data_IF_150104715225
#
_entry.id   IF_150104715225
#
_cell.length_a   1.000
_cell.length_b   1.000
_cell.length_c   1.000
_cell.angle_alpha   90.00
_cell.angle_beta   90.00
_cell.angle_gamma   90.00
#
_symmetry.space_group_name_H-M   'P 1'
#
loop_
_entity.id
_entity.type
_entity.pdbx_description
1 polymer ?
#
# COMPACT_ATOMS: atom_id res chain seq x y z
N UNK A 1 -13.84 49.51 -79.88
CA UNK A 1 -14.40 47.95 -79.29
C UNK A 1 -13.48 46.79 -79.54
N UNK A 2 -12.87 46.15 -78.44
CA UNK A 2 -12.99 45.82 -77.03
C UNK A 2 -12.04 44.90 -77.13
N UNK A 3 -11.40 45.65 -75.83
CA UNK A 3 -10.75 45.25 -74.51
C UNK A 3 -9.42 43.78 -74.55
N UNK A 4 -8.24 44.11 -74.33
CA UNK A 4 -7.39 43.59 -73.77
C UNK A 4 -7.87 42.76 -72.53
N UNK A 5 -7.84 41.43 -72.48
CA UNK A 5 -7.63 40.52 -71.17
C UNK A 5 -6.71 40.11 -71.22
N UNK A 6 -6.04 40.69 -69.67
CA UNK A 6 -4.61 39.85 -69.01
C UNK A 6 -5.33 39.00 -68.13
N UNK A 7 -5.10 37.70 -68.20
CA UNK A 7 -5.42 36.49 -67.49
C UNK A 7 -4.26 36.29 -66.25
N UNK A 8 -4.43 36.57 -64.86
CA UNK A 8 -3.61 36.34 -64.09
C UNK A 8 -3.83 34.73 -63.30
N UNK A 9 -2.58 34.12 -63.45
CA UNK A 9 -2.72 33.09 -62.90
C UNK A 9 -2.51 33.20 -61.55
N UNK A 10 -3.30 32.78 -60.56
CA UNK A 10 -3.30 32.82 -59.14
C UNK A 10 -3.18 31.41 -59.05
N UNK A 11 -2.09 31.01 -58.55
CA UNK A 11 -2.06 29.85 -57.93
C UNK A 11 -2.27 29.56 -56.77
N UNK A 12 -3.40 28.97 -56.48
CA UNK A 12 -4.11 28.56 -55.01
C UNK A 12 -2.90 27.76 -54.13
N UNK A 13 -2.56 28.42 -53.34
CA UNK A 13 -1.72 27.44 -52.53
C UNK A 13 -2.54 26.51 -51.47
N UNK A 14 -3.12 25.59 -51.99
CA UNK A 14 -4.20 24.52 -50.96
C UNK A 14 -2.73 24.41 -49.92
N UNK A 15 -3.11 24.84 -48.32
CA UNK A 15 -2.02 24.31 -47.29
C UNK A 15 -3.46 23.46 -47.14
N UNK A 16 -3.37 22.53 -46.65
CA UNK A 16 -3.92 21.44 -46.47
C UNK A 16 -3.94 20.94 -45.21
N UNK A 17 -4.64 21.83 -44.05
CA UNK A 17 -5.10 22.25 -42.87
C UNK A 17 -5.29 20.56 -42.28
N UNK A 18 -4.20 19.46 -42.39
CA UNK A 18 -4.83 18.72 -41.43
C UNK A 18 -5.02 18.74 -40.08
N UNK A 19 -6.38 18.82 -39.60
CA UNK A 19 -7.29 19.05 -38.73
C UNK A 19 -6.70 17.49 -37.77
N UNK A 20 -5.51 18.29 -37.04
CA UNK A 20 -5.08 17.34 -36.52
C UNK A 20 -5.67 17.52 -35.02
N UNK A 21 -6.60 17.37 -34.73
CA UNK A 21 -7.71 17.89 -33.23
C UNK A 21 -6.12 17.35 -32.24
N UNK A 22 -5.41 18.30 -31.65
CA UNK A 22 -5.16 18.37 -30.65
C UNK A 22 -5.29 17.77 -29.67
N UNK A 23 -5.07 16.46 -29.19
CA UNK A 23 -5.33 15.86 -28.08
C UNK A 23 -5.95 17.02 -27.12
N UNK A 24 -6.90 17.53 -26.29
CA UNK A 24 -7.71 18.18 -25.84
C UNK A 24 -6.46 17.87 -24.60
N UNK A 25 -6.07 19.18 -24.13
CA UNK A 25 -4.23 19.19 -23.38
C UNK A 25 -4.85 18.61 -21.74
N UNK A 26 -4.11 17.85 -21.41
CA UNK A 26 -4.84 17.42 -20.34
C UNK A 26 -4.21 18.72 -19.12
N UNK A 27 -5.22 18.29 -17.99
CA UNK A 27 -5.40 19.72 -17.51
C UNK A 27 -5.50 19.11 -15.57
N UNK A 28 -4.48 18.91 -15.06
CA UNK A 28 -4.79 18.91 -13.35
C UNK A 28 -4.74 19.93 -12.82
N UNK A 29 -5.66 19.98 -11.64
CA UNK A 29 -6.10 21.29 -11.16
C UNK A 29 -5.82 20.38 -9.60
N UNK A 30 -4.96 21.83 -9.26
CA UNK A 30 -4.94 21.26 -7.25
C UNK A 30 -5.23 22.45 -6.60
N UNK A 31 -4.91 22.36 -5.10
CA UNK A 31 -5.37 23.58 -4.14
C UNK A 31 -4.38 23.29 -2.83
N UNK A 32 -3.85 24.15 -2.34
CA UNK A 32 -3.09 24.22 -1.12
C UNK A 32 -3.93 24.97 -0.27
N UNK A 33 -3.78 24.36 1.43
CA UNK A 33 -3.82 25.97 2.23
C UNK A 33 -2.82 26.37 2.71
N UNK A 34 -1.77 26.03 1.93
CA UNK A 34 -0.47 26.79 1.75
C UNK A 34 -0.99 28.24 1.42
N UNK A 35 0.18 28.87 1.50
CA UNK A 35 0.12 30.84 1.59
C UNK A 35 0.54 30.85 0.01
N UNK A 36 0.63 32.17 -0.61
CA UNK A 36 1.01 32.42 -1.66
C UNK A 36 2.34 32.78 -1.15
N UNK A 37 3.43 32.76 -1.51
CA UNK A 37 5.04 32.77 -1.93
C UNK A 37 5.44 31.29 -0.79
N UNK A 38 4.89 30.36 -0.41
CA UNK A 38 5.37 29.11 0.03
C UNK A 38 5.79 28.50 -0.98
N UNK A 39 6.49 27.02 -0.65
CA UNK A 39 6.90 26.04 -1.57
C UNK A 39 6.13 24.86 -1.81
N UNK A 40 6.01 24.53 -2.85
CA UNK A 40 5.30 23.23 -3.08
C UNK A 40 6.17 22.36 -3.93
N UNK A 41 6.25 20.77 -4.02
CA UNK A 41 7.61 20.18 -4.23
C UNK A 41 6.57 19.20 -5.92
N UNK A 42 7.47 19.12 -6.82
CA UNK A 42 6.28 17.94 -7.75
C UNK A 42 7.23 17.11 -8.51
N UNK A 43 6.29 15.97 -8.72
CA UNK A 43 7.32 15.26 -9.97
C UNK A 43 6.42 14.66 -10.67
N UNK A 44 6.79 15.42 -12.11
CA UNK A 44 5.94 15.47 -13.24
C UNK A 44 6.60 14.91 -14.20
N UNK A 45 6.00 13.74 -14.64
CA UNK A 45 6.53 12.92 -16.44
C UNK A 45 5.27 13.12 -17.28
N UNK A 46 5.58 13.69 -18.52
CA UNK A 46 4.46 13.54 -19.83
C UNK A 46 4.92 13.55 -21.03
N UNK A 47 4.13 13.33 -21.88
CA UNK A 47 4.02 13.03 -23.04
C UNK A 47 4.26 14.01 -23.61
N UNK A 48 5.58 15.01 -23.90
CA UNK A 48 6.15 16.27 -24.32
C UNK A 48 6.34 17.49 -23.07
N UNK A 49 5.69 18.65 -23.54
CA UNK A 49 6.10 20.11 -22.44
C UNK A 49 4.83 20.36 -21.60
N UNK A 50 5.40 20.31 -20.52
CA UNK A 50 4.02 21.08 -19.55
C UNK A 50 4.07 22.19 -19.38
N UNK A 51 3.09 22.65 -18.99
CA UNK A 51 2.91 24.51 -18.55
C UNK A 51 2.27 24.36 -16.88
N UNK A 52 3.09 25.12 -16.29
CA UNK A 52 2.48 25.27 -14.65
C UNK A 52 1.78 26.62 -14.54
N UNK A 53 1.02 26.90 -14.04
CA UNK A 53 0.27 27.94 -13.92
C UNK A 53 0.08 28.09 -12.47
N UNK A 54 -0.07 29.15 -11.83
CA UNK A 54 0.05 29.58 -10.18
C UNK A 54 0.95 28.72 -9.09
N UNK A 55 1.88 28.24 -10.06
CA UNK A 55 3.80 27.95 -9.25
C UNK A 55 4.82 28.16 -10.43
N UNK A 56 5.45 28.83 -9.82
CA UNK A 56 6.87 29.53 -10.53
C UNK A 56 7.64 28.62 -9.87
N UNK A 57 8.41 27.88 -10.48
CA UNK A 57 9.95 26.87 -10.40
C UNK A 57 11.08 28.06 -9.83
N UNK A 58 11.47 27.14 -8.87
CA UNK A 58 12.88 27.79 -8.05
C UNK A 58 14.05 26.84 -7.91
N UNK A 59 14.06 25.47 -8.45
CA UNK A 59 15.27 24.70 -8.34
C UNK A 59 14.92 23.17 -8.07
N UNK A 60 15.76 22.09 -8.20
CA UNK A 60 15.84 20.73 -7.89
C UNK A 60 16.15 20.69 -6.23
N UNK A 61 15.34 19.18 -5.79
CA UNK A 61 15.32 19.25 -4.48
C UNK A 61 16.30 18.17 -4.33
N UNK A 62 17.15 17.59 -5.23
CA UNK A 62 18.25 16.01 -5.59
C UNK A 62 17.55 14.85 -4.96
N UNK A 63 16.25 14.98 -4.18
CA UNK A 63 15.50 13.56 -4.08
C UNK A 63 14.58 13.21 -5.11
N UNK A 64 14.57 12.07 -5.67
CA UNK A 64 13.34 11.45 -6.73
C UNK A 64 13.08 11.90 -7.97
N UNK A 65 14.24 13.23 -8.13
CA UNK A 65 13.66 14.15 -9.32
C UNK A 65 12.78 14.90 -8.95
N UNK A 66 12.33 15.55 -7.89
CA UNK A 66 11.00 16.75 -7.71
C UNK A 66 12.26 17.59 -7.27
N UNK A 67 10.68 19.00 -7.83
CA UNK A 67 11.14 19.92 -8.51
C UNK A 67 10.55 21.08 -7.35
N UNK A 68 11.01 22.05 -6.85
CA UNK A 68 10.40 22.87 -6.44
C UNK A 68 9.83 24.08 -6.68
N UNK A 69 8.72 24.51 -6.40
CA UNK A 69 8.20 25.75 -7.08
C UNK A 69 7.53 26.47 -5.92
N UNK A 70 7.66 28.05 -5.73
CA UNK A 70 7.38 28.95 -5.19
C UNK A 70 5.70 29.07 -5.79
N UNK A 71 4.71 29.02 -4.99
CA UNK A 71 3.31 29.51 -5.34
C UNK A 71 2.89 31.06 -5.18
N UNK A 72 2.24 31.12 -6.81
CA UNK A 72 1.72 32.41 -6.99
C UNK A 72 0.42 32.49 -6.58
N UNK A 73 -0.33 31.28 -6.82
CA UNK A 73 -1.53 31.21 -6.36
C UNK A 73 -1.76 29.76 -5.38
N UNK A 74 -2.44 30.20 -4.61
CA UNK A 74 -3.40 28.77 -3.85
C UNK A 74 -3.90 27.53 -4.82
N UNK A 75 -4.06 27.90 -5.98
CA UNK A 75 -5.06 26.92 -7.19
C UNK A 75 -3.82 27.03 -8.45
N UNK A 76 -2.91 25.88 -8.39
CA UNK A 76 -1.78 25.10 -9.34
C UNK A 76 -2.83 24.84 -10.38
N UNK A 77 -2.31 24.93 -11.73
CA UNK A 77 -2.44 24.16 -13.25
C UNK A 77 -1.68 23.70 -13.70
N UNK A 78 -1.49 22.56 -14.18
CA UNK A 78 -0.51 21.82 -15.05
C UNK A 78 -1.26 21.79 -16.03
N UNK A 79 -0.83 22.06 -16.95
CA UNK A 79 -1.50 21.50 -18.61
C UNK A 79 -0.01 20.90 -19.42
N UNK A 80 -0.64 19.90 -20.11
CA UNK A 80 0.14 18.61 -20.82
C UNK A 80 0.03 17.44 -20.64
N UNK A 81 0.08 16.62 -21.47
CA UNK A 81 0.08 14.98 -21.21
C UNK A 81 0.63 14.51 -20.28
N UNK A 82 0.37 14.62 -18.84
CA UNK A 82 0.95 14.17 -17.72
C UNK A 82 0.62 12.61 -17.55
N UNK A 83 1.69 12.07 -17.54
CA UNK A 83 1.56 9.91 -17.53
C UNK A 83 1.87 9.82 -15.72
N UNK A 84 2.64 10.74 -14.81
CA UNK A 84 3.06 10.14 -14.04
C UNK A 84 3.10 11.73 -12.56
N UNK A 85 2.25 11.59 -11.93
CA UNK A 85 2.69 13.18 -11.42
C UNK A 85 2.60 12.67 -9.71
N UNK A 86 3.54 13.08 -8.82
CA UNK A 86 3.49 13.35 -7.37
C UNK A 86 3.41 14.66 -7.21
N UNK A 87 2.55 14.85 -6.22
CA UNK A 87 2.14 16.06 -5.74
C UNK A 87 2.11 15.90 -3.51
N UNK A 88 3.03 14.67 -3.57
CA UNK A 88 2.83 14.95 -2.08
C UNK A 88 2.95 15.70 -0.99
N UNK A 89 2.87 15.62 0.13
CA UNK A 89 3.66 16.71 0.89
C UNK A 89 3.32 18.26 1.03
N UNK A 90 1.75 18.23 0.39
CA UNK A 90 1.82 20.07 -0.81
C UNK A 90 0.55 20.43 0.22
N UNK A 91 0.02 19.82 1.35
CA UNK A 91 -1.13 20.09 1.92
C UNK A 91 -2.37 20.58 0.81
N UNK A 92 -2.69 19.49 0.35
CA UNK A 92 -3.69 19.78 -0.59
C UNK A 92 -4.59 19.75 -0.22
N UNK A 93 -5.89 20.32 -0.41
CA UNK A 93 -7.29 20.43 0.35
C UNK A 93 -8.26 20.04 -1.17
N UNK A 94 -7.52 19.67 -2.42
CA UNK A 94 -8.55 19.59 -3.58
C UNK A 94 -7.56 19.01 -5.03
N UNK A 95 -7.52 18.08 -5.36
CA UNK A 95 -6.95 17.44 -6.56
C UNK A 95 -8.13 17.30 -7.55
N UNK A 96 -7.67 17.79 -8.67
CA UNK A 96 -8.67 17.71 -9.89
C UNK A 96 -7.69 16.88 -11.01
N UNK A 97 -7.58 15.38 -11.27
CA UNK A 97 -6.85 14.34 -12.16
C UNK A 97 -7.87 13.94 -14.13
N UNK A 98 -8.90 14.72 -13.38
CA UNK A 98 -10.24 14.13 -14.59
C UNK A 98 -9.95 14.37 -15.78
N UNK A 99 -8.84 15.41 -15.92
CA UNK A 99 -8.84 15.54 -17.27
C UNK A 99 -7.68 14.65 -18.09
N UNK A 100 -6.86 14.31 -17.04
CA UNK A 100 -5.49 13.65 -17.49
C UNK A 100 -5.26 12.12 -17.54
N UNK A 101 -6.11 11.01 -19.07
CA UNK A 101 -6.38 9.51 -18.83
C UNK A 101 -5.35 9.16 -18.62
N UNK A 102 -4.33 9.65 -19.48
CA UNK A 102 -3.26 8.79 -19.78
C UNK A 102 -2.29 8.63 -18.18
N UNK A 103 -2.66 9.24 -17.24
CA UNK A 103 -2.40 8.82 -16.06
C UNK A 103 -2.19 8.03 -15.82
N UNK A 104 -0.80 7.03 -15.62
CA UNK A 104 -0.46 5.75 -14.79
C UNK A 104 0.02 5.65 -13.21
N UNK A 105 0.86 6.85 -12.92
CA UNK A 105 1.19 6.72 -11.35
C UNK A 105 0.59 8.17 -11.09
N UNK A 106 -0.18 8.20 -10.12
CA UNK A 106 -0.64 9.15 -8.89
C UNK A 106 -0.43 8.79 -7.65
N UNK A 107 0.76 9.64 -7.05
CA UNK A 107 1.47 9.65 -5.59
C UNK A 107 0.67 10.85 -5.51
N UNK A 108 0.04 11.23 -4.41
CA UNK A 108 -0.72 12.26 -3.36
C UNK A 108 -0.87 12.15 -2.16
N UNK A 109 0.67 11.28 -1.88
CA UNK A 109 0.92 11.08 -0.23
C UNK A 109 1.03 12.56 0.67
N UNK A 110 1.08 12.35 2.03
CA UNK A 110 0.53 13.47 3.52
C UNK A 110 0.28 14.95 2.80
N UNK A 111 -1.32 14.66 2.78
CA UNK A 111 -2.14 16.03 1.96
C UNK A 111 -3.49 15.95 2.79
N UNK A 112 -4.37 17.12 2.62
CA UNK A 112 -5.73 16.82 3.48
C UNK A 112 -6.33 16.64 2.70
N UNK A 113 -6.52 15.56 1.68
CA UNK A 113 -7.63 15.68 0.76
C UNK A 113 -8.81 14.41 1.68
N UNK A 114 -9.90 14.93 1.43
CA UNK A 114 -11.22 14.38 1.55
C UNK A 114 -12.33 13.70 0.83
N UNK A 115 -11.21 13.76 -0.33
CA UNK A 115 -11.62 13.55 -1.79
C UNK A 115 -10.99 13.13 -2.42
N UNK A 116 -10.65 11.83 -3.35
CA UNK A 116 -10.18 11.69 -4.65
C UNK A 116 -10.88 11.10 -6.11
N UNK A 117 -10.84 11.82 -6.72
CA UNK A 117 -12.07 10.92 -8.04
C UNK A 117 -10.78 10.85 -9.53
N UNK A 118 -10.11 9.47 -9.11
CA UNK A 118 -9.72 8.74 -10.21
C UNK A 118 -10.58 8.05 -11.17
N UNK A 119 -11.84 8.12 -11.23
CA UNK A 119 -12.65 7.18 -12.54
C UNK A 119 -12.43 7.70 -13.65
N UNK A 120 -11.64 8.19 -14.25
CA UNK A 120 -10.94 8.72 -15.60
C UNK A 120 -9.50 8.05 -16.28
N UNK A 121 -8.97 8.01 -14.93
CA UNK A 121 -7.28 7.75 -15.28
C UNK A 121 -7.69 5.90 -15.09
N UNK A 122 -7.75 5.88 -16.33
CA UNK A 122 -8.33 4.12 -16.12
C UNK A 122 -6.97 3.76 -16.89
N UNK A 123 -5.81 4.56 -16.90
CA UNK A 123 -4.50 3.65 -17.21
C UNK A 123 -3.29 3.32 -15.97
N UNK A 124 -4.27 3.92 -14.41
CA UNK A 124 -3.60 3.34 -13.39
C UNK A 124 -3.25 2.41 -12.95
N UNK A 125 -1.80 2.16 -12.95
CA UNK A 125 -1.03 1.17 -12.27
C UNK A 125 -0.81 1.07 -11.36
N UNK A 126 -0.41 2.39 -10.53
CA UNK A 126 0.14 2.77 -9.49
C UNK A 126 -0.72 4.05 -8.54
N UNK A 127 -1.54 4.12 -7.66
CA UNK A 127 -2.02 5.25 -6.77
C UNK A 127 -1.73 4.84 -5.53
N UNK A 128 -1.11 5.84 -4.85
CA UNK A 128 -0.96 6.11 -3.72
C UNK A 128 -1.58 7.31 -3.06
N UNK A 129 -2.32 7.48 -2.31
CA UNK A 129 -3.11 8.39 -1.66
C UNK A 129 -2.68 7.89 0.22
N UNK A 130 -1.50 7.29 0.15
CA UNK A 130 -1.12 7.71 2.16
C UNK A 130 -1.31 8.83 2.67
N UNK A 131 -1.97 8.66 4.10
CA UNK A 131 -2.08 9.83 4.81
C UNK A 131 -2.87 11.24 4.09
N UNK A 132 -3.96 10.88 4.36
CA UNK A 132 -5.15 11.57 3.25
C UNK A 132 -6.41 11.90 4.57
N UNK A 133 -7.34 12.44 4.34
CA UNK A 133 -8.78 12.28 5.05
C UNK A 133 -9.78 11.94 4.37
N UNK A 134 -9.74 10.71 3.25
CA UNK A 134 -10.50 10.21 2.55
C UNK A 134 -11.20 9.44 2.92
N UNK A 135 -12.60 9.42 3.34
CA UNK A 135 -13.27 8.64 3.54
C UNK A 135 -14.41 7.56 3.00
N UNK A 136 -14.38 7.86 1.67
CA UNK A 136 -14.08 6.64 0.59
C UNK A 136 -13.69 7.15 -0.53
N UNK A 137 -13.02 5.98 -1.54
CA UNK A 137 -12.17 5.95 -2.61
C UNK A 137 -13.24 4.94 -3.70
N UNK A 138 -13.24 5.13 -4.93
CA UNK A 138 -13.60 4.11 -5.85
C UNK A 138 -12.74 4.24 -6.92
N UNK A 139 -11.98 2.77 -6.85
CA UNK A 139 -10.77 2.76 -7.70
C UNK A 139 -11.76 1.71 -8.84
N UNK A 140 -12.77 1.18 -9.18
CA UNK A 140 -13.96 0.38 -9.77
C UNK A 140 -13.20 0.26 -11.23
N UNK A 141 -13.19 2.03 -11.73
CA UNK A 141 -12.44 2.09 -13.04
C UNK A 141 -10.86 1.88 -13.70
N UNK A 142 -10.26 1.53 -12.01
CA UNK A 142 -8.75 1.30 -12.61
C UNK A 142 -8.64 -0.10 -12.79
N UNK A 143 -8.62 -0.72 -13.19
CA UNK A 143 -8.62 -2.23 -13.69
C UNK A 143 -7.14 -2.80 -13.68
N UNK A 144 -6.36 -1.33 -14.01
CA UNK A 144 -4.78 -1.88 -14.49
C UNK A 144 -4.23 -1.77 -13.24
N UNK A 145 -5.03 -1.22 -12.14
CA UNK A 145 -3.97 -0.82 -10.84
C UNK A 145 -3.17 -2.29 -10.22
N UNK A 146 -1.79 -2.60 -10.22
CA UNK A 146 -1.16 -3.35 -9.42
C UNK A 146 -0.75 -2.96 -7.88
N UNK A 147 -0.33 -1.93 -7.72
CA UNK A 147 -0.39 -1.07 -6.57
C UNK A 147 -1.41 -0.16 -5.79
N UNK A 148 -1.37 -0.15 -5.00
CA UNK A 148 -2.47 0.39 -4.56
C UNK A 148 -2.05 1.01 -2.61
N UNK A 149 -1.79 2.24 -2.47
CA UNK A 149 -1.76 2.37 -1.09
C UNK A 149 -2.79 3.39 -0.54
N UNK A 150 -3.97 3.35 0.22
CA UNK A 150 -4.31 4.08 0.60
C UNK A 150 -4.79 4.04 2.23
N UNK A 151 -3.88 3.65 2.67
CA UNK A 151 -3.59 3.63 4.03
C UNK A 151 -3.29 5.02 4.89
N UNK A 152 -3.43 5.12 6.34
CA UNK A 152 -3.85 6.91 6.59
C UNK A 152 -4.71 7.56 6.23
N UNK A 153 -6.17 6.51 6.03
CA UNK A 153 -7.23 7.25 5.92
C UNK A 153 -8.50 7.09 6.59
N UNK A 154 -9.74 7.47 6.50
CA UNK A 154 -10.80 7.43 7.07
C UNK A 154 -11.62 6.59 6.51
N UNK A 155 -11.34 5.41 5.67
CA UNK A 155 -12.15 4.80 5.12
C UNK A 155 -12.77 3.92 5.45
N UNK A 156 -14.40 3.52 5.27
CA UNK A 156 -15.15 2.72 6.06
C UNK A 156 -15.64 1.51 5.13
N UNK A 157 -15.39 1.68 4.05
CA UNK A 157 -15.38 0.50 3.09
C UNK A 157 -14.38 0.33 2.20
N UNK A 158 -13.92 -0.63 1.09
CA UNK A 158 -12.98 -0.70 0.32
C UNK A 158 -13.48 -1.96 -0.88
N UNK A 159 -13.96 -1.04 -2.39
CA UNK A 159 -14.26 -2.72 -2.98
C UNK A 159 -12.77 -2.49 -4.12
N UNK A 160 -12.36 -3.57 -3.92
CA UNK A 160 -11.00 -3.91 -5.22
C UNK A 160 -11.35 -4.62 -5.84
N UNK A 161 -12.89 -5.43 -6.06
CA UNK A 161 -13.03 -6.52 -6.69
C UNK A 161 -12.90 -6.38 -8.43
N UNK A 162 -12.42 -4.98 -9.08
CA UNK A 162 -12.58 -4.66 -10.28
C UNK A 162 -10.94 -4.85 -10.69
N UNK A 163 -10.26 -4.44 -9.40
CA UNK A 163 -8.79 -4.77 -9.61
C UNK A 163 -7.99 -6.13 -9.65
N UNK A 164 -8.13 -6.27 -10.49
CA UNK A 164 -7.97 -7.69 -10.47
C UNK A 164 -5.96 -8.46 -10.76
N UNK A 165 -5.77 -7.23 -11.23
CA UNK A 165 -4.30 -7.17 -11.49
C UNK A 165 -3.19 -6.53 -9.95
N UNK A 166 -4.05 -6.35 -9.17
CA UNK A 166 -3.36 -6.05 -7.66
C UNK A 166 -2.51 -6.96 -7.25
N UNK A 167 -1.20 -6.65 -6.89
CA UNK A 167 -0.22 -7.39 -6.72
C UNK A 167 0.24 -6.74 -5.21
N UNK A 168 -0.11 -5.30 -5.28
CA UNK A 168 0.40 -4.73 -3.48
C UNK A 168 -1.11 -3.71 -2.99
N UNK A 169 -1.49 -4.31 -1.87
CA UNK A 169 -2.52 -3.63 -1.29
C UNK A 169 -2.48 -2.95 0.14
N UNK A 170 -1.89 -1.58 0.48
CA UNK A 170 -2.02 -1.72 1.81
C UNK A 170 -3.51 -0.18 1.42
N UNK A 171 -4.03 -0.92 2.78
CA UNK A 171 -5.02 0.03 3.43
C UNK A 171 -4.92 -0.14 4.79
N UNK A 172 -4.08 0.13 5.65
CA UNK A 172 -4.05 -0.23 6.46
C UNK A 172 -4.27 1.07 7.66
N UNK A 173 -4.63 1.10 8.87
CA UNK A 173 -4.72 2.27 9.32
C UNK A 173 -5.89 3.09 8.62
N UNK A 174 -7.46 2.56 8.82
CA UNK A 174 -8.64 2.46 8.30
C UNK A 174 -9.63 2.47 9.57
N UNK A 175 -10.77 2.36 8.83
CA UNK A 175 -11.86 2.32 9.82
C UNK A 175 -12.64 1.04 8.78
N UNK A 176 -12.09 0.16 8.10
CA UNK A 176 -12.63 -0.89 7.80
C UNK A 176 -13.23 -2.17 8.12
N UNK A 177 -14.32 -2.26 8.34
CA UNK A 177 -15.40 -3.47 9.17
C UNK A 177 -15.07 -5.06 8.45
N UNK A 178 -15.00 -4.83 7.00
CA UNK A 178 -15.09 -6.09 6.47
C UNK A 178 -13.51 -5.64 5.12
N UNK A 179 -12.92 -6.47 4.26
CA UNK A 179 -12.60 -6.33 3.20
C UNK A 179 -12.54 -7.91 1.84
N UNK A 180 -12.88 -7.86 1.29
CA UNK A 180 -12.68 -8.89 0.24
C UNK A 180 -11.77 -8.49 -0.98
N UNK A 181 -11.09 -9.77 -0.57
CA UNK A 181 -10.37 -9.77 -1.92
C UNK A 181 -9.91 -10.86 -2.58
N UNK A 182 -10.88 -11.86 -3.06
CA UNK A 182 -11.44 -12.96 -3.25
C UNK A 182 -10.90 -12.63 -4.80
N UNK A 183 -10.78 -11.52 -5.89
CA UNK A 183 -10.62 -11.32 -7.06
C UNK A 183 -9.33 -11.15 -7.15
N UNK A 184 -8.75 -10.29 -6.22
CA UNK A 184 -7.48 -10.27 -6.55
C UNK A 184 -5.97 -11.71 -6.01
N UNK A 185 -6.45 -12.27 -7.29
CA UNK A 185 -5.67 -13.55 -7.25
C UNK A 185 -3.83 -13.13 -7.26
N UNK A 186 -3.34 -12.52 -7.66
CA UNK A 186 -2.12 -11.92 -7.78
C UNK A 186 -1.46 -11.40 -6.98
N UNK A 187 -2.43 -11.65 -5.76
CA UNK A 187 -1.72 -10.39 -4.64
C UNK A 187 -0.72 -11.06 -3.63
N UNK A 188 0.38 -10.40 -4.11
CA UNK A 188 1.79 -10.87 -3.28
C UNK A 188 1.94 -10.12 -1.50
N UNK A 189 1.14 -8.72 -1.56
CA UNK A 189 1.23 -7.79 -0.21
C UNK A 189 0.29 -7.53 0.20
N UNK A 190 -0.19 -7.72 1.39
CA UNK A 190 -1.58 -7.34 1.81
C UNK A 190 -1.43 -7.30 3.50
N UNK A 191 -1.10 -5.85 3.27
CA UNK A 191 -1.06 -4.65 4.73
C UNK A 191 -2.85 -4.19 5.26
N UNK A 192 -3.61 -5.11 6.03
CA UNK A 192 -4.62 -4.21 6.07
C UNK A 192 -4.90 -3.99 7.77
N UNK A 193 -3.68 -3.76 9.07
CA UNK A 193 -3.16 -3.44 10.31
C UNK A 193 -3.93 -2.57 10.51
N UNK A 194 -4.42 -2.33 11.71
CA UNK A 194 -4.98 -1.15 12.37
C UNK A 194 -6.38 -0.65 11.46
N UNK A 195 -7.46 -1.70 11.84
CA UNK A 195 -9.11 -1.49 11.22
C UNK A 195 -10.04 -2.60 12.12
N UNK A 196 -10.93 -2.80 11.84
CA UNK A 196 -11.93 -2.98 12.86
C UNK A 196 -12.66 -4.53 12.16
N UNK A 197 -11.41 -5.49 11.08
CA UNK A 197 -11.81 -6.67 10.41
C UNK A 197 -11.96 -7.39 11.51
N UNK A 198 -13.48 -8.12 11.80
CA UNK A 198 -13.83 -9.60 12.50
C UNK A 198 -13.60 -10.95 11.82
N UNK A 199 -13.30 -10.67 10.40
CA UNK A 199 -12.93 -11.40 9.57
C UNK A 199 -12.07 -11.34 8.10
N UNK A 200 -11.30 -12.20 7.79
CA UNK A 200 -10.06 -11.97 6.44
C UNK A 200 -10.03 -13.34 6.08
N UNK A 201 -10.74 -13.90 4.93
CA UNK A 201 -10.59 -14.95 3.77
C UNK A 201 -9.78 -14.69 2.66
N UNK A 202 -8.66 -15.46 3.33
CA UNK A 202 -7.58 -15.47 2.16
C UNK A 202 -7.34 -16.56 1.09
N UNK A 203 -8.00 -18.24 0.88
CA UNK A 203 -8.21 -19.40 0.16
C UNK A 203 -7.73 -18.71 -1.50
N UNK A 204 -8.28 -17.35 -2.07
CA UNK A 204 -7.71 -17.09 -3.29
C UNK A 204 -6.63 -16.04 -3.12
N UNK A 205 -6.46 -16.28 -2.47
CA UNK A 205 -4.84 -15.37 -2.59
C UNK A 205 -3.42 -16.35 -2.36
N UNK A 206 -3.47 -17.25 -3.18
CA UNK A 206 -2.21 -18.15 -3.03
C UNK A 206 -0.45 -17.97 -3.46
N UNK A 207 -1.02 -16.67 -3.57
CA UNK A 207 0.81 -16.37 -4.36
C UNK A 207 1.10 -14.72 -3.03
N UNK A 208 0.23 -14.59 -1.84
CA UNK A 208 0.75 -13.97 -0.82
C UNK A 208 1.87 -14.69 -0.19
N UNK A 209 3.05 -13.49 -0.65
CA UNK A 209 4.26 -13.61 -0.01
C UNK A 209 3.94 -13.08 1.77
N UNK A 210 3.29 -11.94 2.22
CA UNK A 210 3.25 -11.13 3.06
C UNK A 210 2.21 -10.39 3.72
N UNK A 211 1.56 -10.76 5.01
CA UNK A 211 0.24 -10.60 5.35
C UNK A 211 0.58 -9.72 6.57
N UNK A 212 0.23 -9.04 6.50
CA UNK A 212 -0.05 -7.94 8.01
C UNK A 212 -1.53 -7.24 8.17
N UNK A 213 -1.96 -8.04 9.40
CA UNK A 213 -3.52 -7.80 9.66
C UNK A 213 -3.84 -7.65 11.22
N UNK A 214 -2.21 -7.44 11.48
CA UNK A 214 -2.38 -6.73 13.22
C UNK A 214 -3.63 -5.73 13.59
N UNK A 215 -3.81 -5.42 14.86
CA UNK A 215 -4.72 -4.56 15.33
C UNK A 215 -6.17 -4.51 14.73
N UNK A 216 -6.82 -5.66 14.89
CA UNK A 216 -8.26 -6.18 14.49
C UNK A 216 -8.67 -6.57 15.40
N UNK A 217 -9.94 -7.34 15.03
CA UNK A 217 -10.91 -8.37 15.77
C UNK A 217 -10.53 -9.61 15.59
N UNK A 218 -10.29 -9.94 14.37
CA UNK A 218 -10.11 -11.43 14.07
C UNK A 218 -10.26 -12.56 14.97
N UNK A 219 -10.97 -13.17 14.77
CA UNK A 219 -11.35 -14.58 15.83
C UNK A 219 -10.82 -15.45 15.67
N UNK A 220 -10.54 -15.93 14.29
CA UNK A 220 -9.78 -16.93 13.35
C UNK A 220 -8.79 -16.37 12.35
N UNK A 221 -8.01 -16.91 11.96
CA UNK A 221 -7.19 -16.88 10.53
C UNK A 221 -7.04 -18.04 9.40
N UNK A 222 -7.50 -18.50 8.44
CA UNK A 222 -7.00 -19.60 8.36
C UNK A 222 -6.10 -19.49 6.64
N UNK A 223 -4.18 -19.44 7.09
CA UNK A 223 -3.39 -18.94 6.02
C UNK A 223 -2.55 -20.78 5.32
N UNK A 224 -4.15 -21.39 5.16
CA UNK A 224 -3.31 -23.05 4.88
C UNK A 224 -3.44 -23.01 3.26
N UNK A 225 -3.98 -22.21 3.01
CA UNK A 225 -4.30 -22.02 1.28
C UNK A 225 -3.02 -20.65 0.91
N UNK A 226 -1.98 -19.99 1.42
CA UNK A 226 -1.07 -19.30 1.37
C UNK A 226 0.18 -19.62 1.57
N UNK A 227 0.84 -20.84 0.71
CA UNK A 227 2.15 -21.74 1.13
C UNK A 227 3.51 -20.95 0.94
N UNK A 228 3.08 -19.56 0.12
CA UNK A 228 4.22 -18.44 -0.36
C UNK A 228 4.76 -17.75 0.83
N UNK A 229 4.06 -17.77 1.85
CA UNK A 229 3.83 -16.73 2.99
C UNK A 229 5.08 -17.23 3.37
N UNK A 230 6.10 -16.09 3.48
CA UNK A 230 7.63 -15.30 4.47
C UNK A 230 7.12 -14.71 5.38
N UNK A 231 6.21 -13.76 5.42
CA UNK A 231 5.92 -13.11 6.96
C UNK A 231 4.72 -12.69 7.31
N UNK A 232 4.19 -13.36 8.36
CA UNK A 232 3.15 -13.47 8.79
C UNK A 232 3.48 -12.32 9.81
N UNK A 233 2.33 -11.28 9.91
CA UNK A 233 1.80 -9.91 11.52
C UNK A 233 0.51 -10.17 11.43
N UNK A 234 -0.05 -11.25 12.71
CA UNK A 234 -1.36 -10.91 13.12
C UNK A 234 -1.35 -10.90 14.61
N UNK A 235 -0.40 -9.68 15.04
CA UNK A 235 -0.53 -9.66 16.92
C UNK A 235 -1.77 -8.57 16.98
N UNK A 236 -1.96 -8.06 18.61
CA UNK A 236 -3.10 -8.39 18.80
C UNK A 236 -4.30 -8.59 17.74
N UNK A 237 -5.41 -9.01 18.22
CA UNK A 237 -6.44 -9.96 17.50
C UNK A 237 -7.09 -10.85 18.52
N UNK A 238 -8.25 -11.52 18.50
CA UNK A 238 -8.54 -12.61 19.55
C UNK A 238 -8.15 -14.17 19.18
N UNK A 239 -7.34 -14.21 18.79
CA UNK A 239 -7.29 -15.33 17.81
C UNK A 239 -6.78 -16.24 18.62
N UNK A 240 -7.96 -17.15 19.25
CA UNK A 240 -8.07 -18.78 19.86
C UNK A 240 -6.87 -19.78 19.57
N UNK A 241 -6.87 -20.19 18.48
CA UNK A 241 -5.83 -21.01 17.19
C UNK A 241 -5.18 -20.32 15.88
N UNK A 242 -4.25 -20.73 16.08
CA UNK A 242 -3.26 -20.61 14.40
C UNK A 242 -2.54 -21.65 13.99
N UNK A 243 -2.84 -21.88 12.76
CA UNK A 243 -2.09 -23.17 11.78
C UNK A 243 -1.54 -22.36 10.64
N UNK A 244 -0.40 -22.96 10.90
CA UNK A 244 0.76 -22.38 10.07
C UNK A 244 1.96 -23.64 9.69
N UNK A 245 0.89 -24.74 9.91
CA UNK A 245 1.22 -25.98 8.94
C UNK A 245 1.78 -25.90 7.85
N UNK A 246 0.92 -25.30 6.77
CA UNK A 246 1.53 -25.44 5.60
C UNK A 246 2.52 -24.46 4.82
N UNK A 247 2.53 -23.11 5.89
CA UNK A 247 3.74 -21.99 5.68
C UNK A 247 5.13 -22.51 5.86
N UNK A 248 5.07 -23.36 5.03
CA UNK A 248 6.89 -23.70 4.93
C UNK A 248 7.88 -22.51 4.47
N UNK A 249 7.72 -21.23 4.00
CA UNK A 249 7.97 -20.68 3.53
C UNK A 249 8.42 -19.30 4.44
N UNK A 250 7.99 -20.00 5.93
CA UNK A 250 7.30 -18.86 6.93
C UNK A 250 8.77 -18.43 7.11
N UNK A 251 9.61 -17.07 7.33
CA UNK A 251 10.36 -16.95 7.78
C UNK A 251 10.49 -15.33 9.45
N UNK A 252 9.39 -15.12 9.29
CA UNK A 252 8.62 -14.34 10.39
C UNK A 252 7.31 -14.71 10.95
N UNK A 253 6.96 -14.89 12.22
CA UNK A 253 5.83 -14.60 12.31
C UNK A 253 5.40 -14.10 13.54
N UNK A 254 4.68 -12.75 12.97
CA UNK A 254 4.40 -11.92 14.99
C UNK A 254 2.71 -12.04 15.09
N UNK A 255 2.52 -13.15 16.28
CA UNK A 255 1.12 -13.18 16.93
C UNK A 255 0.83 -13.08 18.36
N UNK A 256 1.63 -12.17 18.84
CA UNK A 256 1.68 -11.76 19.87
C UNK A 256 0.71 -11.05 20.73
N UNK A 257 -0.15 -10.91 21.37
CA UNK A 257 -1.27 -10.35 21.93
C UNK A 257 -2.34 -10.88 21.64
N UNK A 258 -2.78 -12.29 21.80
CA UNK A 258 -3.87 -13.23 21.29
C UNK A 258 -4.34 -13.83 21.80
N UNK A 259 -5.19 -14.69 21.71
CA UNK A 259 -5.99 -15.52 22.85
C UNK A 259 -5.39 -17.27 22.58
N UNK A 260 -4.32 -16.95 22.05
CA UNK A 260 -3.65 -18.73 21.23
C UNK A 260 -3.21 -19.58 23.21
N UNK A 261 -3.75 -20.67 23.36
CA UNK A 261 -3.28 -21.52 24.04
C UNK A 261 -2.61 -23.04 23.90
N UNK A 262 -2.12 -22.94 22.31
CA UNK A 262 -1.05 -23.42 21.69
C UNK A 262 -0.77 -23.38 20.69
N UNK A 263 0.81 -23.24 20.21
CA UNK A 263 1.09 -22.79 18.83
C UNK A 263 2.15 -23.88 18.39
N UNK A 264 1.93 -24.43 17.30
CA UNK A 264 2.91 -25.68 16.75
C UNK A 264 3.93 -25.06 14.94
N UNK A 265 4.60 -24.91 15.52
CA UNK A 265 5.70 -24.13 14.01
C UNK A 265 6.76 -25.49 13.50
N UNK A 266 6.28 -26.31 13.72
CA UNK A 266 7.05 -27.50 13.00
C UNK A 266 7.31 -27.60 11.49
N UNK A 267 6.06 -26.76 10.94
CA UNK A 267 5.80 -27.07 9.95
C UNK A 267 6.81 -25.73 8.62
N UNK A 268 7.22 -25.06 9.76
CA UNK A 268 7.38 -23.25 9.37
C UNK A 268 9.22 -23.56 9.54
N UNK A 269 9.70 -24.62 8.29
CA UNK A 269 11.25 -25.04 8.92
C UNK A 269 11.94 -24.30 8.37
N UNK A 270 11.74 -22.71 7.93
CA UNK A 270 12.50 -21.45 7.27
C UNK A 270 12.15 -20.55 8.74
N UNK A 271 11.53 -20.39 9.33
CA UNK A 271 11.26 -19.87 10.57
C UNK A 271 13.09 -18.93 11.52
N UNK A 272 12.84 -17.95 11.31
CA UNK A 272 14.27 -17.16 11.73
C UNK A 272 13.53 -16.62 12.72
N UNK A 273 12.31 -15.74 13.06
CA UNK A 273 11.81 -14.37 14.13
C UNK A 273 10.55 -15.17 14.77
N UNK A 274 10.29 -15.20 15.40
CA UNK A 274 8.80 -15.69 16.08
C UNK A 274 8.58 -14.83 17.22
N UNK A 275 7.73 -13.90 17.50
CA UNK A 275 6.76 -13.75 18.99
C UNK A 275 5.57 -13.78 18.81
N UNK A 276 5.76 -14.83 19.75
CA UNK A 276 4.01 -15.35 20.53
C UNK A 276 3.89 -15.12 21.84
N UNK A 277 4.68 -13.76 22.41
CA UNK A 277 4.24 -13.31 23.82
C UNK A 277 3.10 -12.94 23.86
N UNK A 278 2.35 -12.58 24.92
CA UNK A 278 1.12 -12.10 25.06
C UNK A 278 0.16 -13.12 24.73
N UNK A 279 0.23 -14.19 25.12
CA UNK A 279 -1.32 -14.96 24.47
C UNK A 279 -1.05 -16.44 25.70
N UNK A 280 -2.03 -17.22 25.84
CA UNK A 280 -2.01 -17.90 27.45
C UNK A 280 -1.84 -19.61 27.01
N UNK A 281 -0.20 -19.63 26.53
CA UNK A 281 0.47 -21.02 25.89
C UNK A 281 1.11 -20.98 27.29
N UNK A 282 0.98 -22.69 28.20
CA UNK A 282 1.52 -22.40 29.57
C UNK A 282 1.89 -23.84 29.12
N UNK A 283 2.78 -24.71 30.46
CA UNK A 283 3.01 -25.49 30.84
C UNK A 283 3.69 -26.52 29.58
N UNK A 284 2.93 -27.63 29.44
CA UNK A 284 2.87 -28.79 28.31
C UNK A 284 2.63 -28.02 26.94
N UNK A 285 1.58 -27.09 26.94
CA UNK A 285 1.79 -26.19 25.06
C UNK A 285 2.88 -25.46 25.05
N UNK A 286 3.21 -25.07 25.75
CA UNK A 286 5.51 -24.11 26.08
C UNK A 286 5.90 -25.00 25.77
N UNK A 287 6.08 -26.23 26.61
CA UNK A 287 6.76 -27.49 25.97
C UNK A 287 7.01 -27.92 24.56
N UNK A 288 5.93 -28.14 24.25
CA UNK A 288 5.85 -28.32 22.83
C UNK A 288 5.76 -27.53 21.86
N UNK A 289 5.64 -26.01 21.71
CA UNK A 289 5.63 -25.17 20.96
C UNK A 289 7.79 -25.45 20.96
N UNK A 290 8.30 -25.34 21.81
CA UNK A 290 9.73 -24.93 21.82
C UNK A 290 10.46 -26.20 21.20
N UNK A 291 9.92 -27.48 21.59
CA UNK A 291 10.06 -28.21 20.79
C UNK A 291 9.70 -28.33 19.23
N UNK A 292 8.89 -27.95 18.43
CA UNK A 292 8.35 -27.69 17.27
C UNK A 292 9.48 -26.87 16.64
N UNK A 293 10.24 -25.93 17.10
CA UNK A 293 11.19 -24.72 16.96
C UNK A 293 11.95 -25.48 15.62
N UNK A 294 12.17 -24.82 14.46
CA UNK A 294 13.46 -25.55 13.50
C UNK A 294 14.58 -25.71 14.68
N UNK A 295 15.76 -26.71 14.22
CA UNK A 295 16.97 -26.48 14.55
C UNK A 295 17.30 -25.79 13.88
N UNK A 296 18.17 -24.70 14.38
CA UNK A 296 19.45 -23.79 13.76
C UNK A 296 20.43 -23.60 14.02
N UNK A 297 21.04 -24.63 14.36
CA UNK A 297 22.45 -25.00 14.84
C UNK A 297 23.91 -24.55 13.91
N UNK A 298 23.78 -25.13 12.76
CA UNK A 298 24.51 -24.54 11.81
C UNK A 298 24.19 -23.35 10.51
N UNK A 299 23.29 -22.43 11.33
CA UNK A 299 22.84 -21.11 10.65
C UNK A 299 22.74 -20.07 11.53
N UNK A 300 22.47 -18.76 11.49
CA UNK A 300 22.34 -17.80 12.00
C UNK A 300 20.89 -17.85 12.85
N UNK A 301 21.45 -17.29 14.08
CA UNK A 301 21.05 -17.74 15.38
C UNK A 301 19.24 -16.99 14.56
N UNK A 302 18.43 -17.70 15.29
CA UNK A 302 16.82 -17.07 15.48
C UNK A 302 16.50 -16.38 16.38
N UNK A 303 15.55 -15.39 16.64
CA UNK A 303 15.02 -14.67 17.74
C UNK A 303 13.70 -15.00 18.02
N UNK A 304 13.32 -15.45 19.19
CA UNK A 304 11.86 -15.62 20.07
C UNK A 304 11.74 -14.76 20.95
N UNK A 305 10.49 -14.13 20.92
CA UNK A 305 9.64 -14.04 22.26
C UNK A 305 8.66 -14.68 22.53
N UNK A 306 8.82 -15.04 23.80
CA UNK A 306 7.81 -16.16 24.26
C UNK A 306 6.98 -15.44 25.71
N UNK A 307 7.53 -14.80 25.90
CA UNK A 307 7.10 -13.67 27.74
C UNK A 307 7.51 -12.38 27.58
N UNK A 308 6.18 -11.36 27.26
CA UNK A 308 6.35 -10.21 27.39
C UNK A 308 6.96 -9.43 28.80
N UNK A 309 8.14 -9.56 29.54
CA UNK A 309 8.39 -9.14 30.65
C UNK A 309 8.44 -7.53 30.94
N UNK A 310 8.32 -6.52 29.81
CA UNK A 310 8.32 -5.23 29.96
C UNK A 310 7.04 -4.89 30.11
N UNK A 311 6.19 -5.28 29.49
CA UNK A 311 4.71 -4.29 29.88
C UNK A 311 4.31 -4.76 31.49
N UNK A 312 3.31 -3.54 31.63
CA UNK A 312 2.79 -3.16 32.96
C UNK A 312 1.71 -4.53 33.04
N UNK A 313 1.00 -4.92 31.97
CA UNK A 313 0.12 -6.22 31.88
C UNK A 313 0.96 -7.23 31.59
N UNK A 314 0.89 -7.93 32.98
CA UNK A 314 1.38 -9.36 33.23
C UNK A 314 0.90 -10.20 32.00
N UNK A 315 2.07 -10.35 30.64
CA UNK A 315 1.78 -11.93 29.86
C UNK A 315 1.38 -12.87 30.89
N UNK A 316 0.32 -13.76 29.80
CA UNK A 316 -0.50 -14.72 30.21
C UNK A 316 0.39 -16.18 30.42
N UNK A 317 1.42 -16.03 28.97
CA UNK A 317 2.20 -17.20 28.62
C UNK A 317 3.13 -17.49 29.82
N UNK A 318 3.30 -18.76 30.26
CA UNK A 318 4.59 -18.94 31.41
C UNK A 318 5.94 -20.15 30.37
N UNK A 319 6.69 -19.63 30.60
CA UNK A 319 7.79 -20.28 29.99
C UNK A 319 9.19 -20.80 31.00
N UNK A 320 9.22 -21.97 31.45
CA UNK A 320 10.06 -22.91 32.46
C UNK A 320 11.82 -22.49 31.69
N UNK A 321 12.42 -22.54 33.07
CA UNK A 321 13.82 -22.84 32.54
C UNK A 321 14.63 -23.91 31.68
N UNK A 322 13.49 -24.55 31.81
CA UNK A 322 13.75 -26.22 31.21
C UNK A 322 13.30 -25.85 29.60
N UNK A 323 12.03 -24.96 29.25
CA UNK A 323 11.85 -24.75 27.48
C UNK A 323 12.76 -23.74 27.21
N UNK A 324 13.56 -22.53 27.99
CA UNK A 324 14.55 -21.75 28.40
C UNK A 324 15.51 -22.29 27.58
N UNK A 325 16.05 -23.53 28.13
CA UNK A 325 17.16 -24.65 27.79
C UNK A 325 17.33 -25.16 26.65
N UNK A 326 16.12 -25.60 25.91
CA UNK A 326 15.68 -26.09 24.64
C UNK A 326 15.73 -24.89 23.58
N UNK A 327 15.23 -23.96 23.93
CA UNK A 327 15.24 -22.93 22.72
C UNK A 327 16.72 -22.75 22.61
N UNK A 328 17.62 -22.16 23.59
CA UNK A 328 18.85 -22.11 23.34
C UNK A 328 19.61 -23.49 22.76
N UNK A 329 19.54 -24.74 22.97
CA UNK A 329 20.16 -25.54 22.36
C UNK A 329 19.81 -25.71 21.18
N UNK A 330 18.61 -25.26 20.19
CA UNK A 330 18.17 -25.61 19.27
C UNK A 330 18.85 -23.53 17.83
N UNK A 331 19.49 -22.96 19.06
CA UNK A 331 20.46 -21.47 18.16
C UNK A 331 19.19 -20.27 18.34
N UNK A 332 18.52 -20.54 19.20
CA UNK A 332 17.82 -19.53 18.93
C UNK A 332 17.90 -18.39 20.53
N UNK A 333 18.04 -16.84 20.61
CA UNK A 333 17.75 -16.15 21.57
C UNK A 333 16.58 -15.73 21.50
N UNK A 334 16.91 -15.77 23.22
CA UNK A 334 15.34 -15.43 23.82
C UNK A 334 15.02 -13.69 23.84
N UNK A 335 14.23 -13.43 23.34
CA UNK A 335 14.21 -11.69 23.72
C UNK A 335 13.86 -11.13 24.84
N UNK A 336 14.34 -10.16 25.94
CA UNK A 336 14.21 -9.95 27.01
C UNK A 336 12.47 -9.68 27.25
#
# INVERSE_FOLDING_TARGET
>A
MSKHLRIWLFVLLSTLLTSTTLPAEGVITMTTSKAVGETIELRIEANGNVTIEGAQYTGETGYLNLKSYRLTNQTISIRGDVTELDCSTNELISLDVSKNTALTELACIDNQLTRLDVSKNTALTMLDCFSNQLISLNVSKNTALEVLDCSYNQLTSLDVSQNTALTDLDCSNNQLTSLNVSKNRALTDLKCNNNQLKSLDLPKNPALTTLYCSYNQLTSLNVSKNPALTELACLANQLTSLNVSKNTALTALYCYENQLTNLNVSGCISLRDLDCSSNYINGKAMTKLVNSLPNRRRKSSGRISLVDRSSKKRDKNRCSAADVTTVRRKNWEVAP
#
